data_IF_260313330641
#
_entry.id   IF_260313330641
#
_cell.length_a   1.000
_cell.length_b   1.000
_cell.length_c   1.000
_cell.angle_alpha   90.00
_cell.angle_beta   90.00
_cell.angle_gamma   90.00
#
_symmetry.space_group_name_H-M   'P 1'
#
loop_
_entity.id
_entity.type
_entity.pdbx_description
1 polymer ?
#
# COMPACT_ATOMS: atom_id res chain seq x y z
N UNK A 1 -7.33 17.89 5.39
CA UNK A 1 -5.87 17.72 5.40
C UNK A 1 -6.13 19.06 4.01
N UNK A 2 -6.46 19.03 2.66
CA UNK A 2 -6.27 19.58 1.80
C UNK A 2 -7.15 21.11 2.38
N UNK A 3 -7.88 21.03 3.09
CA UNK A 3 -8.36 22.29 4.02
C UNK A 3 -7.39 23.30 4.74
N UNK A 4 -6.17 22.49 5.54
CA UNK A 4 -5.07 23.18 5.66
C UNK A 4 -3.87 23.88 4.37
N UNK A 5 -4.13 23.07 3.45
CA UNK A 5 -2.59 23.96 2.57
C UNK A 5 -3.13 24.67 1.63
N UNK A 6 -4.66 25.29 1.89
CA UNK A 6 -5.30 26.48 0.76
C UNK A 6 -6.72 26.82 2.10
N UNK A 7 -6.35 27.82 2.74
CA UNK A 7 -7.12 29.06 3.30
C UNK A 7 -8.45 29.60 2.62
N UNK A 8 -7.65 29.75 1.51
CA UNK A 8 -9.09 30.32 0.27
C UNK A 8 -10.05 29.24 -0.10
N UNK A 9 -9.58 28.26 -0.10
CA UNK A 9 -10.64 27.44 -0.09
C UNK A 9 -11.50 26.45 1.01
N UNK A 10 -11.24 27.50 1.94
CA UNK A 10 -11.98 26.82 3.19
C UNK A 10 -13.33 26.09 3.00
N UNK A 11 -14.03 27.59 2.65
CA UNK A 11 -15.37 27.98 2.81
C UNK A 11 -16.43 26.58 1.83
N UNK A 12 -15.14 26.78 0.44
CA UNK A 12 -15.92 25.91 -0.80
C UNK A 12 -15.89 24.60 -0.24
N UNK A 13 -14.52 23.94 0.08
CA UNK A 13 -14.23 22.52 0.97
C UNK A 13 -15.54 22.29 2.06
N UNK A 14 -15.84 23.32 3.41
CA UNK A 14 -16.71 22.95 4.14
C UNK A 14 -18.07 22.65 3.68
N UNK A 15 -18.62 23.26 2.50
CA UNK A 15 -19.71 23.53 1.81
C UNK A 15 -19.72 22.31 1.41
N UNK A 16 -19.12 21.69 0.65
CA UNK A 16 -19.17 20.72 -0.34
C UNK A 16 -18.55 19.24 0.80
N UNK A 17 -18.17 19.56 1.79
CA UNK A 17 -18.10 18.16 2.49
C UNK A 17 -18.98 18.36 3.61
N UNK A 18 -20.06 19.08 3.95
CA UNK A 18 -21.28 19.52 4.76
C UNK A 18 -22.29 18.59 3.56
N UNK A 19 -23.01 18.82 2.55
CA UNK A 19 -23.37 18.50 1.57
C UNK A 19 -23.11 16.74 0.89
N UNK A 20 -21.90 16.44 1.33
CA UNK A 20 -21.51 15.00 0.72
C UNK A 20 -21.76 14.09 2.16
N UNK A 21 -21.58 14.60 3.95
CA UNK A 21 -21.96 14.04 4.76
C UNK A 21 -23.35 14.33 4.85
N UNK A 22 -24.20 14.79 4.31
CA UNK A 22 -25.80 14.96 4.11
C UNK A 22 -25.76 13.98 3.41
N UNK A 23 -25.76 13.85 2.07
CA UNK A 23 -26.17 12.77 1.17
C UNK A 23 -25.66 11.28 1.47
N UNK A 24 -24.87 11.06 2.67
CA UNK A 24 -24.05 9.95 2.82
C UNK A 24 -24.99 9.54 4.04
N UNK A 25 -25.28 10.36 4.89
CA UNK A 25 -26.33 9.51 6.11
C UNK A 25 -27.89 9.68 5.39
N UNK A 26 -28.30 10.57 4.65
CA UNK A 26 -29.30 10.31 3.33
C UNK A 26 -29.71 9.41 3.11
N UNK A 27 -28.35 8.77 2.00
CA UNK A 27 -28.37 7.69 1.65
C UNK A 27 -28.04 5.97 2.46
N UNK A 28 -27.63 6.52 3.25
CA UNK A 28 -27.12 4.94 4.36
C UNK A 28 -28.14 4.12 4.49
N UNK A 29 -27.76 2.93 3.77
CA UNK A 29 -28.73 1.66 3.69
C UNK A 29 -29.21 1.31 5.26
N UNK A 30 -28.71 1.94 6.71
CA UNK A 30 -28.66 1.81 7.76
C UNK A 30 -30.21 2.62 8.43
N UNK A 31 -30.62 3.40 7.77
CA UNK A 31 -31.54 4.31 7.91
C UNK A 31 -33.13 3.89 7.47
N UNK A 32 -32.97 2.61 6.95
CA UNK A 32 -33.95 2.08 6.29
C UNK A 32 -34.24 0.74 7.61
N UNK A 33 -33.73 0.53 8.39
CA UNK A 33 -34.24 -0.63 9.57
C UNK A 33 -34.35 0.19 10.94
N UNK A 34 -34.38 1.37 11.54
CA UNK A 34 -35.05 1.74 12.71
C UNK A 34 -36.09 2.60 12.85
N UNK A 35 -36.71 2.49 12.96
CA UNK A 35 -38.29 2.67 13.24
C UNK A 35 -37.92 4.48 13.95
N UNK A 36 -38.77 5.62 13.70
CA UNK A 36 -39.05 6.27 14.51
C UNK A 36 -38.34 6.59 15.76
N UNK A 37 -37.04 7.61 15.19
CA UNK A 37 -36.59 8.41 16.30
C UNK A 37 -35.78 9.64 15.74
N UNK A 38 -36.70 11.16 16.27
CA UNK A 38 -36.72 12.26 15.21
C UNK A 38 -34.80 12.10 14.76
N UNK A 39 -34.97 12.11 13.03
CA UNK A 39 -33.45 12.70 12.56
C UNK A 39 -33.66 14.09 13.14
N UNK A 40 -32.84 14.85 13.86
CA UNK A 40 -32.43 16.29 13.89
C UNK A 40 -31.49 16.24 12.97
N UNK A 41 -31.70 17.44 12.14
CA UNK A 41 -31.19 18.14 10.66
C UNK A 41 -29.98 18.84 11.23
N UNK A 42 -28.60 17.99 10.85
CA UNK A 42 -27.64 18.60 11.47
C UNK A 42 -27.58 20.07 10.74
N UNK A 43 -27.05 21.41 11.25
CA UNK A 43 -27.06 22.78 10.98
C UNK A 43 -25.71 22.91 10.14
N UNK A 44 -25.62 23.76 9.21
CA UNK A 44 -24.35 23.85 8.40
C UNK A 44 -23.53 24.42 9.81
N UNK A 45 -23.97 25.33 10.47
CA UNK A 45 -23.10 26.13 11.59
C UNK A 45 -23.00 24.99 12.62
N UNK A 46 -23.32 24.40 12.75
CA UNK A 46 -22.86 23.25 13.49
C UNK A 46 -21.97 22.19 13.43
N UNK A 47 -22.10 22.01 12.09
CA UNK A 47 -20.90 20.98 11.11
C UNK A 47 -19.75 22.00 11.08
N UNK A 48 -19.69 23.38 10.71
CA UNK A 48 -18.32 24.26 10.87
C UNK A 48 -18.25 24.43 11.88
N UNK A 49 -18.68 24.26 13.26
CA UNK A 49 -17.94 24.73 14.34
C UNK A 49 -17.19 23.45 14.88
N UNK A 50 -18.14 22.38 14.31
CA UNK A 50 -17.14 20.58 14.72
C UNK A 50 -16.01 20.80 13.92
N UNK A 51 -16.06 21.16 12.75
CA UNK A 51 -14.69 21.11 12.00
C UNK A 51 -13.83 22.06 12.61
N UNK A 52 -14.06 23.22 12.70
CA UNK A 52 -13.15 23.93 13.15
C UNK A 52 -12.66 23.25 14.57
N UNK A 53 -13.02 23.11 15.63
CA UNK A 53 -12.71 22.21 16.92
C UNK A 53 -11.62 21.03 16.04
N UNK A 54 -12.20 20.21 14.83
CA UNK A 54 -11.46 18.90 14.35
C UNK A 54 -9.87 19.79 13.99
N UNK A 55 -9.71 20.68 13.50
CA UNK A 55 -8.83 21.23 13.16
C UNK A 55 -8.06 21.51 14.08
N UNK A 56 -8.54 22.82 15.29
CA UNK A 56 -7.50 22.70 16.23
C UNK A 56 -6.99 21.81 16.93
N UNK A 57 -7.60 20.64 16.71
CA UNK A 57 -7.27 19.17 17.65
C UNK A 57 -6.41 18.75 16.73
N UNK A 58 -6.23 18.40 15.51
CA UNK A 58 -5.13 17.71 14.80
C UNK A 58 -4.46 18.74 14.72
N UNK A 59 -4.41 20.11 15.11
CA UNK A 59 -3.47 21.32 14.82
C UNK A 59 -2.41 21.20 15.67
N UNK A 60 -3.25 20.97 16.94
CA UNK A 60 -2.05 20.86 18.53
C UNK A 60 -1.38 19.18 18.33
N UNK A 61 -2.04 18.13 17.97
CA UNK A 61 -1.32 17.01 17.68
C UNK A 61 -0.20 16.84 16.78
N UNK A 62 0.09 17.87 16.00
CA UNK A 62 0.80 17.99 14.70
C UNK A 62 1.71 19.48 14.74
N UNK A 63 1.57 19.82 15.64
CA UNK A 63 2.34 21.28 15.76
C UNK A 63 3.79 20.96 16.27
N UNK A 64 4.93 21.09 16.11
CA UNK A 64 6.21 21.18 16.30
C UNK A 64 6.28 21.23 17.77
N UNK A 65 5.60 22.37 18.13
CA UNK A 65 5.32 23.67 19.22
C UNK A 65 4.30 23.68 20.24
N UNK A 66 4.07 21.79 20.76
CA UNK A 66 3.19 21.85 21.84
C UNK A 66 3.66 22.34 23.32
N UNK A 67 2.85 22.83 24.14
CA UNK A 67 3.52 24.01 25.32
C UNK A 67 3.29 22.48 26.63
N UNK A 68 2.28 21.68 26.47
CA UNK A 68 1.89 20.48 27.28
C UNK A 68 1.84 19.02 26.80
N UNK A 69 2.63 18.28 27.78
CA UNK A 69 2.76 17.05 27.16
C UNK A 69 3.67 16.31 26.22
N UNK A 70 5.23 16.98 26.66
CA UNK A 70 6.16 16.89 25.25
C UNK A 70 6.45 15.23 25.42
N UNK A 71 5.51 14.12 24.28
CA UNK A 71 6.08 12.87 23.98
C UNK A 71 6.77 12.93 22.85
N UNK A 72 8.34 12.24 22.32
CA UNK A 72 8.87 12.26 21.27
C UNK A 72 7.76 11.37 20.37
N UNK A 73 6.89 12.26 19.96
CA UNK A 73 5.42 11.81 18.90
C UNK A 73 6.30 12.07 17.93
N UNK A 74 6.24 11.19 16.74
CA UNK A 74 6.23 11.57 15.01
C UNK A 74 4.82 11.43 14.85
N UNK A 75 3.68 12.65 14.70
CA UNK A 75 2.28 12.32 13.64
C UNK A 75 2.69 11.68 12.60
N UNK A 76 1.67 10.41 12.54
CA UNK A 76 1.50 10.00 11.38
C UNK A 76 -0.20 9.95 10.94
N UNK A 77 -0.17 10.49 9.59
CA UNK A 77 -1.29 10.82 9.44
C UNK A 77 -2.21 9.30 8.13
N UNK A 78 -3.11 8.77 8.89
CA UNK A 78 -3.75 7.72 7.78
C UNK A 78 -4.38 8.52 6.92
N UNK A 79 -4.07 8.09 5.51
CA UNK A 79 -5.10 8.65 4.16
C UNK A 79 -5.84 7.52 3.61
N UNK A 80 -7.52 7.09 3.99
CA UNK A 80 -8.02 6.91 3.26
C UNK A 80 -8.61 6.94 2.12
N UNK A 81 -8.28 6.40 0.92
CA UNK A 81 -9.01 7.60 -0.20
C UNK A 81 -9.29 6.40 -1.20
N UNK A 82 -10.21 7.31 -2.24
CA UNK A 82 -10.95 6.13 -3.32
C UNK A 82 -10.81 7.47 -4.60
N UNK A 83 -9.67 7.61 -5.38
CA UNK A 83 -9.54 8.66 -6.04
C UNK A 83 -8.24 8.22 -7.06
N UNK A 84 -8.85 9.21 -8.22
CA UNK A 84 -7.57 8.59 -9.61
C UNK A 84 -6.24 9.89 -9.56
N UNK A 85 -6.21 10.48 -8.34
CA UNK A 85 -5.37 11.64 -8.46
C UNK A 85 -4.68 11.64 -7.43
N UNK A 86 -3.95 9.98 -6.73
CA UNK A 86 -2.78 9.89 -5.77
C UNK A 86 -1.56 11.32 -5.68
N UNK A 87 -1.26 11.85 -6.85
CA UNK A 87 0.09 12.92 -7.06
C UNK A 87 -0.84 13.74 -5.95
N UNK A 88 -1.57 14.53 -5.66
CA UNK A 88 -2.09 15.73 -4.86
C UNK A 88 -1.78 15.19 -3.91
N UNK A 89 -1.90 14.08 -2.93
CA UNK A 89 -1.41 13.42 -1.54
C UNK A 89 0.23 13.35 -1.48
N UNK A 90 0.61 12.93 -2.75
CA UNK A 90 2.16 13.07 -2.72
C UNK A 90 2.33 14.26 -2.10
N UNK A 91 2.16 15.26 -2.72
CA UNK A 91 2.62 16.80 -2.94
C UNK A 91 2.13 17.12 -1.31
N UNK A 92 0.78 16.61 -1.19
CA UNK A 92 0.16 17.34 0.27
C UNK A 92 0.98 16.68 1.31
N UNK A 93 2.09 15.01 0.94
CA UNK A 93 2.39 14.38 2.09
C UNK A 93 3.60 14.36 2.53
N UNK A 94 4.37 15.30 1.04
CA UNK A 94 5.60 15.93 1.41
C UNK A 94 5.83 17.38 1.90
N UNK A 95 4.77 18.32 1.78
CA UNK A 95 5.03 19.61 2.43
C UNK A 95 4.68 19.55 3.73
N UNK A 96 3.60 18.18 4.47
CA UNK A 96 3.43 17.76 5.47
C UNK A 96 4.51 17.31 6.55
N UNK A 97 5.87 16.58 5.61
CA UNK A 97 6.58 16.08 6.67
C UNK A 97 7.60 17.04 6.49
N UNK A 98 7.69 18.18 5.58
CA UNK A 98 8.51 19.04 5.43
C UNK A 98 8.56 19.98 6.64
N UNK A 99 7.07 20.09 7.01
CA UNK A 99 6.81 21.90 7.23
C UNK A 99 6.55 21.11 9.07
N UNK A 100 5.97 20.19 9.44
CA UNK A 100 6.12 19.26 10.99
C UNK A 100 6.29 18.05 11.12
N UNK A 101 7.11 17.49 10.34
CA UNK A 101 7.60 16.21 10.63
C UNK A 101 6.58 15.05 10.24
N UNK A 102 5.29 15.58 9.44
CA UNK A 102 4.66 14.58 9.86
C UNK A 102 4.91 13.25 8.64
N UNK A 103 4.33 12.14 8.95
CA UNK A 103 4.59 11.11 8.16
C UNK A 103 3.17 10.83 7.68
N UNK A 104 3.09 10.91 6.39
CA UNK A 104 1.67 10.22 5.74
C UNK A 104 1.62 8.96 5.39
N UNK A 105 0.18 8.11 5.46
CA UNK A 105 0.18 6.99 4.87
C UNK A 105 -1.01 7.43 4.06
N UNK A 106 -0.93 7.12 2.62
CA UNK A 106 -1.86 7.09 1.75
C UNK A 106 -2.23 5.62 1.19
N UNK A 107 -3.55 5.12 1.57
CA UNK A 107 -4.51 3.49 1.30
C UNK A 107 -5.10 4.47 0.53
N UNK A 108 -4.82 4.44 -0.64
CA UNK A 108 -5.84 4.30 -2.04
C UNK A 108 -6.38 3.01 -2.42
N UNK A 109 -7.50 2.90 -2.57
CA UNK A 109 -8.21 1.80 -3.33
C UNK A 109 -7.77 1.73 -5.17
N UNK A 110 -7.76 0.63 -5.22
CA UNK A 110 -7.15 -0.16 -6.43
C UNK A 110 -8.14 -0.41 -7.25
N UNK A 111 -8.31 -0.53 -8.46
CA UNK A 111 -9.36 -0.95 -9.33
C UNK A 111 -10.20 0.18 -9.66
N UNK A 112 -11.90 0.13 -10.23
CA UNK A 112 -12.46 0.14 -11.74
C UNK A 112 -12.64 2.00 -11.03
N UNK A 113 -12.52 2.46 -9.68
CA UNK A 113 -12.86 4.33 -9.68
C UNK A 113 -11.87 4.65 -8.60
N UNK A 114 -10.47 4.08 -8.71
CA UNK A 114 -9.60 4.77 -7.70
C UNK A 114 -7.82 4.32 -8.48
N UNK A 115 -6.98 5.15 -8.40
CA UNK A 115 -5.89 4.85 -9.33
C UNK A 115 -4.56 3.96 -8.50
N UNK A 116 -4.92 3.33 -7.37
CA UNK A 116 -4.01 3.17 -6.41
C UNK A 116 -3.22 3.94 -6.59
N UNK A 117 -1.49 3.45 -6.36
CA UNK A 117 -0.81 4.65 -5.84
C UNK A 117 -0.34 4.85 -4.17
N UNK A 118 -0.85 3.74 -3.44
CA UNK A 118 -0.79 3.57 -2.39
C UNK A 118 0.75 3.60 -1.95
N UNK A 119 1.20 4.32 -0.43
CA UNK A 119 2.20 4.51 -0.31
C UNK A 119 2.38 5.42 1.42
N UNK A 120 4.18 4.94 1.64
CA UNK A 120 4.43 5.94 2.64
C UNK A 120 5.32 7.01 2.12
N UNK A 121 4.57 8.24 2.94
CA UNK A 121 5.36 9.38 2.74
C UNK A 121 5.99 10.04 4.26
N UNK A 122 7.49 10.37 3.80
CA UNK A 122 8.74 10.55 4.85
C UNK A 122 9.74 11.01 4.61
N UNK A 123 11.17 10.77 5.56
CA UNK A 123 11.85 11.44 5.67
C UNK A 123 12.56 10.67 4.34
N UNK A 124 12.45 9.87 3.43
CA UNK A 124 12.90 9.51 2.12
C UNK A 124 12.24 9.78 1.17
N UNK A 125 11.26 10.70 1.18
CA UNK A 125 10.52 11.02 0.10
C UNK A 125 10.65 12.39 -0.20
N UNK A 126 11.85 13.00 0.58
CA UNK A 126 12.64 14.44 -0.37
C UNK A 126 13.75 14.10 -0.54
N UNK A 127 13.97 14.33 -2.10
CA UNK A 127 15.41 13.80 -2.50
C UNK A 127 16.14 15.58 -2.51
N UNK A 128 17.67 15.18 -2.23
CA UNK A 128 18.75 16.04 -2.43
C UNK A 128 18.84 16.24 -4.11
N UNK A 129 19.30 16.94 -4.52
CA UNK A 129 19.15 17.77 -5.91
C UNK A 129 20.41 17.26 -6.78
N UNK A 130 21.11 16.53 -6.24
CA UNK A 130 22.84 15.67 -6.75
C UNK A 130 23.03 14.17 -7.17
N UNK A 131 21.85 13.43 -6.78
CA UNK A 131 21.76 11.86 -7.29
C UNK A 131 22.40 11.81 -8.66
N UNK A 132 23.53 11.36 -8.98
CA UNK A 132 24.12 11.47 -10.33
C UNK A 132 23.94 10.09 -10.84
N UNK A 133 24.13 10.17 -11.91
CA UNK A 133 24.00 9.31 -12.56
C UNK A 133 25.79 7.84 -12.38
N UNK A 134 25.26 6.69 -11.88
CA UNK A 134 25.79 5.81 -10.78
C UNK A 134 25.87 5.45 -9.95
N UNK A 135 24.57 5.56 -9.19
CA UNK A 135 24.63 5.32 -7.88
C UNK A 135 23.74 3.90 -7.51
N UNK A 136 23.41 2.91 -8.38
CA UNK A 136 23.28 1.40 -8.11
C UNK A 136 24.05 0.98 -7.01
N UNK A 137 25.10 1.36 -6.88
CA UNK A 137 25.92 0.68 -6.02
C UNK A 137 25.91 1.11 -4.45
N UNK A 138 24.97 2.44 -4.43
CA UNK A 138 24.86 3.40 -3.36
C UNK A 138 23.47 3.09 -2.72
N UNK A 139 22.53 2.84 -3.73
CA UNK A 139 21.58 2.30 -3.21
C UNK A 139 21.17 1.11 -1.64
N UNK A 140 20.77 1.61 -0.71
CA UNK A 140 20.71 0.91 0.58
C UNK A 140 20.52 -0.59 0.64
N UNK A 141 20.86 -1.03 1.43
CA UNK A 141 20.78 -2.85 1.72
C UNK A 141 19.46 -2.84 2.64
N UNK A 142 18.66 -3.02 1.45
CA UNK A 142 17.25 -3.43 1.89
C UNK A 142 17.08 -4.69 1.70
N UNK A 143 16.25 -5.42 2.60
CA UNK A 143 15.42 -6.60 2.36
C UNK A 143 14.98 -7.18 0.96
N UNK A 144 14.96 -6.06 0.43
CA UNK A 144 14.99 -6.41 -0.85
C UNK A 144 15.71 -5.98 -2.27
N UNK A 145 16.82 -6.02 -2.04
CA UNK A 145 18.20 -6.04 -2.73
C UNK A 145 18.32 -4.49 -2.94
N UNK A 146 18.13 -3.66 -2.18
CA UNK A 146 17.98 -2.15 -2.25
C UNK A 146 16.78 -1.54 -3.22
N UNK A 147 15.41 -2.49 -3.11
CA UNK A 147 14.30 -1.89 -3.36
C UNK A 147 13.53 -1.62 -2.37
N UNK A 148 12.58 -0.46 -2.43
CA UNK A 148 11.73 -0.03 -1.35
C UNK A 148 10.28 0.58 -1.82
N UNK A 149 9.86 -1.21 -2.29
CA UNK A 149 8.47 -0.73 -2.94
C UNK A 149 7.59 0.02 -1.81
N UNK A 150 6.48 0.90 -2.29
CA UNK A 150 5.10 1.57 -1.59
C UNK A 150 6.15 2.63 -0.61
N UNK A 151 7.46 2.87 -0.81
CA UNK A 151 8.01 4.47 0.06
C UNK A 151 7.95 5.20 -1.21
N UNK A 152 7.52 6.63 -1.08
CA UNK A 152 7.38 7.29 -1.93
C UNK A 152 8.78 8.31 -1.81
N UNK A 153 9.51 8.64 -3.04
CA UNK A 153 10.54 8.71 -3.32
C UNK A 153 10.45 9.96 -4.70
N UNK A 154 10.71 10.86 -4.36
CA UNK A 154 10.10 12.15 -5.49
C UNK A 154 10.59 11.73 -7.02
N UNK A 155 12.51 11.56 -6.91
CA UNK A 155 13.40 10.95 -8.04
C UNK A 155 13.90 9.75 -8.09
N UNK A 156 12.91 9.12 -7.66
CA UNK A 156 13.11 7.63 -8.22
C UNK A 156 12.57 7.46 -9.66
N UNK A 157 13.33 6.38 -10.48
CA UNK A 157 13.70 6.14 -11.91
C UNK A 157 12.25 5.40 -12.33
N UNK A 158 11.46 5.09 -10.80
CA UNK A 158 10.42 4.05 -11.10
C UNK A 158 9.24 5.01 -11.27
N UNK A 159 8.53 3.94 -12.38
CA UNK A 159 7.04 5.36 -13.42
C UNK A 159 6.35 5.58 -11.87
N UNK A 160 5.98 4.55 -10.89
CA UNK A 160 5.25 5.20 -9.63
C UNK A 160 6.34 5.75 -8.46
N UNK A 161 7.38 6.30 -8.63
CA UNK A 161 8.00 7.04 -7.38
C UNK A 161 8.46 6.43 -6.38
N UNK A 162 8.33 4.38 -6.45
CA UNK A 162 8.20 3.96 -5.03
C UNK A 162 6.81 4.19 -4.45
N UNK A 163 5.62 4.30 -4.81
CA UNK A 163 4.39 4.34 -4.48
C UNK A 163 3.82 2.67 -5.49
N UNK A 164 3.08 1.77 -4.55
CA UNK A 164 2.00 1.18 -5.12
C UNK A 164 1.66 1.27 -6.54
N UNK A 165 1.70 0.13 -7.23
CA UNK A 165 1.08 0.40 -8.72
C UNK A 165 -0.56 0.49 -8.57
N UNK A 166 -0.92 1.02 -9.90
CA UNK A 166 -2.31 1.59 -10.23
C UNK A 166 -3.34 -0.04 -9.82
N UNK A 167 -2.73 -0.93 -10.10
CA UNK A 167 -3.73 -2.00 -9.69
C UNK A 167 -2.95 -3.11 -8.46
N UNK A 168 -2.04 -2.41 -7.77
CA UNK A 168 -1.48 -3.81 -6.94
C UNK A 168 -2.22 -3.72 -5.92
N UNK A 169 -2.48 -4.69 -5.55
CA UNK A 169 -2.86 -5.39 -4.24
C UNK A 169 -1.86 -5.50 -3.00
N UNK A 170 -1.44 -5.38 -2.24
CA UNK A 170 -0.21 -4.89 -0.78
C UNK A 170 -0.73 -5.12 0.26
N UNK A 171 -0.45 -5.48 1.38
CA UNK A 171 -0.13 -5.39 2.35
C UNK A 171 1.33 -4.45 2.82
N UNK A 172 1.66 -3.12 3.42
CA UNK A 172 2.82 -2.90 3.11
C UNK A 172 2.86 -2.64 4.37
N UNK A 173 4.14 -3.52 5.13
CA UNK A 173 4.55 -2.74 7.00
C UNK A 173 6.00 -2.12 6.48
N UNK A 174 5.73 -0.70 7.31
CA UNK A 174 6.90 -0.24 7.73
C UNK A 174 7.02 0.44 9.08
N UNK A 175 8.53 0.12 9.09
CA UNK A 175 9.02 0.80 10.71
C UNK A 175 9.34 2.14 10.90
N UNK A 176 9.22 2.72 12.02
CA UNK A 176 8.75 4.06 12.42
C UNK A 176 9.28 4.28 13.76
N UNK A 177 11.00 4.38 13.52
CA UNK A 177 11.20 4.93 14.89
C UNK A 177 11.13 6.58 15.41
N UNK A 178 10.59 6.91 16.37
CA UNK A 178 10.47 8.39 16.76
C UNK A 178 11.43 9.00 17.56
N UNK A 179 12.56 7.86 18.10
CA UNK A 179 13.94 8.15 18.62
C UNK A 179 14.82 8.68 17.58
N UNK A 180 15.27 8.11 16.34
CA UNK A 180 16.23 8.28 15.51
C UNK A 180 15.62 9.48 14.69
N UNK A 181 14.52 10.54 14.55
CA UNK A 181 14.08 11.41 14.29
C UNK A 181 14.47 12.96 14.81
N UNK A 182 16.01 12.97 15.08
CA UNK A 182 16.52 13.98 16.47
C UNK A 182 17.11 15.18 15.28
N UNK A 183 16.36 16.72 15.61
CA UNK A 183 16.99 18.04 15.31
C UNK A 183 18.27 17.99 14.89
N UNK A 184 19.24 17.21 15.70
CA UNK A 184 20.72 17.57 15.78
C UNK A 184 21.38 15.96 15.27
N UNK A 185 22.17 15.96 14.15
CA UNK A 185 22.77 14.73 13.78
C UNK A 185 23.98 14.32 15.09
N UNK A 186 23.49 12.62 15.61
CA UNK A 186 24.50 12.26 16.39
C UNK A 186 24.64 10.91 15.80
N UNK A 187 25.43 9.91 16.00
CA UNK A 187 25.93 8.55 15.43
C UNK A 187 24.77 7.57 15.84
N UNK A 188 24.30 7.79 17.01
CA UNK A 188 22.80 7.37 16.65
C UNK A 188 21.53 7.72 15.88
N UNK A 189 21.34 8.68 15.40
CA UNK A 189 20.40 9.00 14.41
C UNK A 189 21.09 9.30 13.12
N UNK A 190 22.24 8.17 12.89
CA UNK A 190 22.39 7.23 11.45
C UNK A 190 21.75 5.97 11.43
N UNK A 191 20.62 5.61 12.26
CA UNK A 191 20.08 4.52 12.08
C UNK A 191 18.64 5.02 11.37
N UNK A 192 18.35 4.37 10.41
CA UNK A 192 17.00 5.03 9.61
C UNK A 192 16.32 4.93 10.63
N UNK A 193 15.44 6.09 10.08
CA UNK A 193 14.21 6.47 11.25
C UNK A 193 12.98 5.93 11.01
N UNK A 194 13.24 5.40 9.44
CA UNK A 194 12.05 5.06 8.36
C UNK A 194 12.83 3.97 7.92
N UNK A 195 11.94 2.42 7.68
CA UNK A 195 12.56 1.33 6.87
C UNK A 195 11.33 0.45 6.37
N UNK A 196 11.28 0.26 5.42
CA UNK A 196 10.60 -0.93 4.97
C UNK A 196 10.75 -2.33 5.94
N UNK A 197 9.92 -3.21 6.35
CA UNK A 197 9.83 -4.15 6.82
C UNK A 197 9.13 -5.54 5.96
N UNK A 198 8.07 -5.11 5.30
CA UNK A 198 7.33 -5.90 4.17
C UNK A 198 6.88 -5.38 3.29
N UNK A 199 6.70 -5.83 2.27
CA UNK A 199 5.93 -5.51 1.27
C UNK A 199 5.29 -6.93 0.64
N UNK A 200 3.73 -7.27 0.94
CA UNK A 200 3.10 -8.81 0.98
C UNK A 200 2.30 -8.83 -0.33
N UNK A 201 2.67 -8.52 -1.46
CA UNK A 201 1.16 -9.01 -2.70
C UNK A 201 0.54 -9.69 -2.30
N UNK A 202 -0.87 -8.98 -2.66
CA UNK A 202 -2.08 -10.56 -1.85
C UNK A 202 -2.65 -11.18 -3.39
N UNK A 203 -1.80 -12.22 -4.09
CA UNK A 203 -1.81 -12.83 -4.94
C UNK A 203 -3.42 -13.54 -4.48
N UNK A 204 -4.32 -12.64 -5.57
CA UNK A 204 -5.82 -13.17 -5.46
C UNK A 204 -6.89 -14.12 -6.25
N UNK A 205 -7.26 -15.14 -6.03
CA UNK A 205 -7.29 -15.91 -7.13
C UNK A 205 -8.94 -15.99 -6.79
N UNK A 206 -9.64 -15.87 -7.84
CA UNK A 206 -11.62 -15.95 -7.76
C UNK A 206 -11.55 -17.71 -8.08
N UNK A 207 -12.27 -18.29 -7.12
CA UNK A 207 -13.09 -19.43 -7.02
C UNK A 207 -14.07 -19.66 -7.82
N UNK A 208 -14.20 -20.21 -9.06
CA UNK A 208 -14.96 -20.75 -9.93
C UNK A 208 -15.74 -21.62 -9.41
N UNK A 209 -17.16 -21.91 -8.49
CA UNK A 209 -17.65 -22.79 -8.39
C UNK A 209 -18.03 -23.69 -9.51
N UNK A 210 -17.69 -25.00 -8.80
CA UNK A 210 -18.21 -26.06 -9.89
C UNK A 210 -19.75 -26.75 -10.58
N UNK A 211 -20.36 -25.43 -10.60
CA UNK A 211 -21.75 -25.40 -10.97
C UNK A 211 -21.66 -25.20 -12.79
N UNK A 212 -20.85 -25.13 -13.07
CA UNK A 212 -20.43 -25.34 -14.72
C UNK A 212 -19.82 -26.38 -15.11
N UNK A 213 -18.97 -27.13 -13.77
CA UNK A 213 -18.41 -28.63 -14.30
C UNK A 213 -19.52 -29.64 -14.52
N UNK A 214 -20.86 -29.84 -13.77
CA UNK A 214 -22.07 -30.56 -13.85
C UNK A 214 -23.08 -30.30 -14.17
N UNK A 215 -23.52 -29.44 -14.83
CA UNK A 215 -24.51 -28.65 -15.50
C UNK A 215 -25.12 -27.97 -16.97
N UNK A 216 -25.44 -28.64 -17.95
CA UNK A 216 -25.68 -28.29 -19.14
C UNK A 216 -26.22 -26.93 -19.14
N UNK A 217 -25.73 -26.03 -18.10
CA UNK A 217 -26.22 -24.36 -18.25
C UNK A 217 -25.15 -23.34 -18.91
N UNK A 218 -23.79 -23.57 -18.78
CA UNK A 218 -22.76 -22.90 -19.14
C UNK A 218 -22.72 -22.84 -21.08
N UNK A 219 -22.86 -21.67 -21.67
CA UNK A 219 -22.82 -21.57 -22.57
C UNK A 219 -20.92 -22.87 -23.41
N UNK A 220 -21.21 -22.85 -24.28
CA UNK A 220 -19.60 -23.42 -25.00
C UNK A 220 -18.32 -22.48 -24.83
N UNK A 221 -19.02 -21.27 -24.72
CA UNK A 221 -18.08 -20.16 -24.29
C UNK A 221 -17.61 -20.28 -22.90
N UNK A 222 -18.41 -20.05 -21.83
CA UNK A 222 -17.95 -20.33 -20.73
C UNK A 222 -17.17 -21.57 -19.83
N UNK A 223 -17.32 -22.82 -20.63
CA UNK A 223 -16.86 -23.93 -20.69
C UNK A 223 -15.15 -23.68 -20.86
N UNK A 224 -14.83 -23.17 -22.14
CA UNK A 224 -13.43 -22.91 -22.91
C UNK A 224 -12.85 -22.02 -21.36
N UNK A 225 -13.56 -20.45 -21.23
CA UNK A 225 -12.82 -19.62 -20.39
C UNK A 225 -12.95 -20.17 -18.84
N UNK A 226 -13.65 -21.21 -18.50
CA UNK A 226 -13.06 -21.94 -16.94
C UNK A 226 -11.80 -22.94 -17.16
N UNK A 227 -11.98 -23.47 -17.93
CA UNK A 227 -10.89 -24.73 -18.33
C UNK A 227 -9.74 -23.81 -18.19
N UNK A 228 -9.34 -22.58 -19.31
CA UNK A 228 -8.17 -21.81 -19.61
C UNK A 228 -8.00 -21.27 -18.15
N UNK A 229 -8.96 -20.40 -17.45
CA UNK A 229 -8.39 -19.80 -15.98
C UNK A 229 -8.10 -21.10 -15.07
N UNK A 230 -8.85 -22.16 -15.27
CA UNK A 230 -7.79 -23.09 -14.32
C UNK A 230 -6.90 -23.60 -14.89
N UNK A 231 -6.35 -23.56 -16.29
CA UNK A 231 -5.19 -24.02 -16.40
C UNK A 231 -3.99 -23.02 -16.00
N UNK A 232 -4.42 -22.00 -16.03
CA UNK A 232 -3.61 -20.62 -15.99
C UNK A 232 -3.10 -20.60 -14.33
N UNK A 233 -4.55 -20.99 -13.53
CA UNK A 233 -4.06 -20.99 -11.87
C UNK A 233 -3.33 -22.26 -11.53
N UNK A 234 -3.35 -22.86 -12.25
CA UNK A 234 -2.34 -23.85 -12.08
C UNK A 234 -0.89 -24.41 -12.30
N UNK A 235 -0.64 -23.29 -13.16
CA UNK A 235 0.51 -23.02 -13.69
C UNK A 235 1.41 -22.04 -12.52
N UNK A 236 0.16 -20.85 -11.98
CA UNK A 236 0.56 -19.99 -11.09
C UNK A 236 1.03 -20.60 -9.83
N UNK A 237 0.14 -21.39 -9.21
CA UNK A 237 0.37 -22.74 -8.16
C UNK A 237 2.02 -23.23 -8.58
N UNK A 238 2.28 -23.86 -9.29
CA UNK A 238 3.44 -24.56 -9.91
C UNK A 238 4.77 -23.45 -9.80
N UNK A 239 4.12 -22.20 -10.34
CA UNK A 239 5.37 -21.23 -10.01
C UNK A 239 5.46 -21.24 -8.62
N UNK A 240 4.90 -21.00 -7.88
CA UNK A 240 4.66 -20.75 -6.21
C UNK A 240 5.72 -21.60 -5.30
N UNK A 241 4.56 -22.99 -6.07
CA UNK A 241 5.55 -24.40 -5.32
C UNK A 241 6.84 -24.21 -6.05
N UNK A 242 7.99 -24.10 -7.13
CA UNK A 242 9.25 -23.62 -7.45
C UNK A 242 10.21 -23.12 -6.79
N UNK A 243 9.34 -21.71 -6.54
CA UNK A 243 9.59 -20.23 -5.82
C UNK A 243 10.33 -21.49 -4.29
N UNK A 244 9.04 -22.08 -3.29
CA UNK A 244 9.63 -22.34 -2.25
C UNK A 244 10.18 -23.46 -2.13
N UNK A 245 10.25 -24.05 -3.26
CA UNK A 245 10.96 -25.35 -2.85
C UNK A 245 12.57 -25.05 -3.36
N UNK A 246 12.76 -23.98 -4.43
CA UNK A 246 14.40 -23.08 -4.09
C UNK A 246 14.50 -22.65 -2.77
N UNK A 247 13.54 -21.81 -2.05
CA UNK A 247 13.98 -21.92 -0.68
C UNK A 247 13.71 -22.29 0.19
N UNK A 248 13.34 -24.36 0.42
CA UNK A 248 13.60 -24.91 1.26
C UNK A 248 15.01 -25.62 1.08
N UNK A 249 15.66 -25.70 -0.03
CA UNK A 249 16.67 -26.42 -0.53
C UNK A 249 17.87 -25.45 0.30
N UNK A 250 17.69 -23.80 0.12
CA UNK A 250 18.37 -23.21 0.33
C UNK A 250 18.71 -22.80 1.91
N UNK A 251 17.08 -23.16 2.83
CA UNK A 251 17.09 -22.66 3.76
C UNK A 251 18.12 -22.62 5.07
N UNK A 252 19.48 -23.18 4.61
CA UNK A 252 20.28 -23.31 5.74
C UNK A 252 20.44 -21.81 6.26
N UNK A 253 20.65 -21.49 7.79
CA UNK A 253 21.09 -20.14 7.90
C UNK A 253 22.62 -19.56 7.61
N UNK A 254 23.23 -19.78 6.74
CA UNK A 254 24.45 -20.06 6.41
C UNK A 254 24.53 -20.03 4.97
N UNK A 255 23.07 -20.63 4.19
CA UNK A 255 23.42 -20.05 2.60
C UNK A 255 23.25 -18.59 2.44
N UNK A 256 23.84 -18.36 1.72
CA UNK A 256 23.70 -16.15 1.03
C UNK A 256 23.17 -16.22 -0.41
N UNK A 257 22.56 -15.28 -0.86
CA UNK A 257 21.52 -14.94 -2.26
C UNK A 257 22.88 -14.97 -2.99
N UNK A 258 24.16 -14.87 -2.92
CA UNK A 258 25.31 -14.85 -3.89
C UNK A 258 25.76 -15.75 -4.65
N UNK A 259 25.47 -17.25 -3.82
CA UNK A 259 25.34 -18.49 -4.05
C UNK A 259 24.40 -19.11 -5.13
N UNK A 260 23.30 -17.87 -5.51
CA UNK A 260 21.87 -18.51 -6.24
C UNK A 260 22.41 -18.71 -7.85
N UNK A 261 22.69 -20.27 -8.39
CA UNK A 261 22.81 -20.05 -9.51
C UNK A 261 21.63 -19.99 -10.46
N UNK A 262 20.55 -19.96 -9.54
CA UNK A 262 19.02 -20.09 -10.36
C UNK A 262 18.06 -18.54 -9.94
N UNK A 263 19.04 -17.34 -9.65
CA UNK A 263 18.43 -16.29 -10.02
C UNK A 263 17.78 -15.80 -11.02
N UNK A 264 18.27 -16.25 -12.31
CA UNK A 264 17.33 -16.10 -13.30
C UNK A 264 15.98 -16.47 -13.59
N UNK A 265 16.04 -17.75 -13.19
CA UNK A 265 14.90 -18.87 -13.01
C UNK A 265 13.73 -17.84 -12.09
N UNK A 266 14.09 -17.43 -10.74
CA UNK A 266 13.48 -16.86 -9.83
C UNK A 266 12.98 -15.61 -10.23
N UNK A 267 14.04 -14.69 -11.10
CA UNK A 267 13.64 -13.43 -11.77
C UNK A 267 12.15 -13.80 -12.92
N UNK A 268 12.40 -14.81 -13.68
CA UNK A 268 11.15 -15.01 -14.58
C UNK A 268 9.72 -15.85 -13.31
N UNK A 269 10.17 -16.40 -12.81
CA UNK A 269 8.73 -16.55 -11.87
C UNK A 269 8.22 -15.38 -11.34
N UNK A 270 8.74 -14.89 -10.61
CA UNK A 270 8.27 -13.62 -9.76
C UNK A 270 7.86 -12.76 -10.87
N UNK A 271 8.70 -12.09 -12.47
CA UNK A 271 7.86 -11.41 -13.17
C UNK A 271 6.42 -12.04 -13.96
N UNK A 272 6.68 -13.24 -14.02
CA UNK A 272 5.71 -13.89 -14.26
C UNK A 272 4.02 -13.72 -13.46
N UNK A 273 4.59 -14.08 -12.04
CA UNK A 273 3.36 -13.99 -10.72
C UNK A 273 3.00 -12.29 -11.07
N UNK A 274 4.04 -11.52 -10.93
CA UNK A 274 3.49 -10.10 -10.75
C UNK A 274 2.79 -8.94 -12.18
N UNK A 275 2.96 -9.80 -12.96
CA UNK A 275 2.25 -9.48 -14.37
C UNK A 275 0.69 -10.29 -14.14
N UNK A 276 0.87 -11.84 -13.69
CA UNK A 276 -0.74 -11.99 -13.87
C UNK A 276 -1.74 -11.17 -12.69
N UNK A 277 -1.15 -11.13 -11.29
CA UNK A 277 -1.37 -10.81 -10.44
C UNK A 277 -1.39 -8.91 -10.34
N UNK A 278 -1.39 -8.40 -11.26
CA UNK A 278 -0.98 -7.19 -11.55
C UNK A 278 -0.25 -6.47 -10.10
N UNK A 279 1.15 -6.98 -9.92
CA UNK A 279 2.05 -6.56 -9.14
C UNK A 279 3.23 -5.96 -9.40
N UNK A 280 3.26 -4.70 -9.73
CA UNK A 280 4.50 -3.81 -10.34
C UNK A 280 5.65 -4.24 -9.73
N UNK A 281 5.30 -4.28 -8.28
CA UNK A 281 6.58 -4.77 -7.72
C UNK A 281 7.01 -5.83 -7.01
N UNK A 282 6.12 -6.86 -7.24
CA UNK A 282 6.59 -8.11 -7.04
C UNK A 282 7.36 -8.40 -8.59
N UNK A 283 6.97 -7.95 -9.48
CA UNK A 283 7.51 -8.39 -10.81
C UNK A 283 8.95 -7.86 -10.49
N UNK A 284 9.26 -6.56 -10.37
CA UNK A 284 10.47 -5.55 -9.58
C UNK A 284 11.25 -6.68 -8.82
N UNK A 285 10.96 -7.12 -7.99
CA UNK A 285 11.40 -8.11 -7.05
C UNK A 285 12.30 -8.62 -7.66
N UNK A 286 11.68 -9.23 -8.92
CA UNK A 286 12.27 -10.02 -9.66
C UNK A 286 13.50 -9.48 -10.53
N UNK A 287 13.42 -8.01 -10.92
CA UNK A 287 14.69 -7.70 -11.86
C UNK A 287 15.86 -7.71 -10.84
N UNK A 288 15.00 -7.05 -9.37
CA UNK A 288 16.09 -6.68 -8.51
C UNK A 288 17.04 -7.56 -7.75
N UNK A 289 16.69 -8.96 -7.70
CA UNK A 289 17.05 -10.41 -7.30
C UNK A 289 17.94 -10.80 -8.09
N UNK A 290 17.96 -10.68 -9.42
CA UNK A 290 18.79 -11.26 -10.65
C UNK A 290 20.01 -10.27 -10.68
N UNK A 291 19.72 -8.66 -10.46
CA UNK A 291 20.62 -7.72 -10.61
C UNK A 291 21.70 -7.70 -9.27
N UNK A 292 21.05 -7.98 -7.99
CA UNK A 292 21.35 -7.35 -6.81
C UNK A 292 22.33 -8.87 -5.63
N UNK A 293 21.63 -9.93 -6.44
CA UNK A 293 21.61 -10.98 -5.54
C UNK A 293 23.43 -11.32 -5.02
N UNK A 294 24.28 -11.01 -5.97
CA UNK A 294 25.21 -11.10 -6.00
C UNK A 294 26.51 -9.96 -5.01
N UNK A 295 25.95 -8.59 -5.53
CA UNK A 295 26.12 -7.72 -4.95
C UNK A 295 26.19 -6.80 -3.82
N UNK A 296 24.82 -7.51 -3.25
CA UNK A 296 23.86 -7.10 -2.14
C UNK A 296 23.51 -8.44 -1.29
N UNK A 297 24.29 -9.23 -1.35
CA UNK A 297 23.29 -10.77 -0.35
C UNK A 297 22.91 -10.51 0.79
N UNK A 298 22.05 -11.72 0.63
CA UNK A 298 21.28 -11.34 1.88
C UNK A 298 21.71 -13.43 2.64
N UNK A 299 21.58 -13.04 3.76
CA UNK A 299 21.51 -14.22 4.75
C UNK A 299 20.22 -14.95 4.86
N UNK A 300 20.47 -16.05 4.08
CA UNK A 300 19.08 -17.38 4.32
C UNK A 300 18.14 -17.24 3.25
N UNK A 301 17.01 -17.48 3.45
CA UNK A 301 15.82 -17.38 2.77
C UNK A 301 15.77 -15.92 2.24
N UNK A 302 15.53 -15.51 1.31
CA UNK A 302 15.32 -13.99 0.52
C UNK A 302 14.06 -13.32 0.58
N UNK A 303 13.71 -12.51 1.89
CA UNK A 303 11.96 -12.31 1.74
C UNK A 303 11.76 -11.42 0.48
N UNK A 304 12.99 -11.59 -0.55
CA UNK A 304 12.48 -10.89 -2.29
C UNK A 304 11.63 -11.81 -2.63
N UNK A 305 12.26 -13.01 -2.49
CA UNK A 305 11.18 -14.52 -2.88
C UNK A 305 9.83 -14.58 -2.72
N UNK A 306 9.75 -14.66 -1.01
CA UNK A 306 8.30 -15.39 -0.66
C UNK A 306 7.41 -14.35 0.52
N UNK A 307 7.98 -13.35 0.15
CA UNK A 307 6.76 -12.39 0.62
C UNK A 307 6.01 -11.65 -0.03
N UNK A 308 4.85 -12.66 0.11
CA UNK A 308 3.74 -12.81 -0.75
C UNK A 308 2.84 -13.67 -0.48
N UNK A 309 1.36 -13.07 -0.19
CA UNK A 309 -0.02 -14.07 0.24
C UNK A 309 -0.49 -14.57 -0.95
N UNK A 310 -0.95 -15.55 -1.16
CA UNK A 310 -2.27 -16.62 -2.04
C UNK A 310 -3.23 -16.56 -1.39
N UNK A 311 -4.25 -16.18 -1.79
CA UNK A 311 -5.57 -16.43 -1.45
C UNK A 311 -6.93 -16.54 -2.49
N UNK A 312 -7.33 -17.67 -2.65
CA UNK A 312 -8.55 -18.32 -3.29
C UNK A 312 -9.74 -18.12 -2.52
N UNK A 313 -10.25 -17.23 -3.18
CA UNK A 313 -11.48 -16.69 -2.82
C UNK A 313 -13.22 -16.77 -3.42
N UNK A 314 -13.79 -17.88 -2.40
CA UNK A 314 -15.38 -18.21 -3.15
C UNK A 314 -16.05 -17.03 -3.02
N UNK A 315 -16.00 -15.87 -4.43
CA UNK A 315 -16.92 -14.86 -3.91
C UNK A 315 -18.50 -15.17 -4.05
N UNK A 316 -18.78 -16.61 -4.37
CA UNK A 316 -20.45 -16.39 -4.48
C UNK A 316 -20.68 -17.01 -2.32
N UNK A 317 -19.75 -17.69 -1.98
CA UNK A 317 -20.08 -17.87 -0.44
C UNK A 317 -19.54 -16.62 0.24
N UNK A 318 -18.89 -15.79 -0.23
CA UNK A 318 -18.07 -14.41 0.58
C UNK A 318 -19.45 -13.56 0.50
N UNK A 319 -20.07 -13.60 -0.84
CA UNK A 319 -21.49 -12.72 -0.57
C UNK A 319 -22.59 -12.89 -0.08
N UNK A 320 -22.97 -14.25 0.24
CA UNK A 320 -23.98 -15.00 0.60
C UNK A 320 -23.76 -14.89 2.26
N UNK A 321 -22.43 -15.19 2.47
CA UNK A 321 -22.14 -15.03 4.05
C UNK A 321 -22.32 -13.17 4.62
N UNK A 322 -22.17 -12.51 3.89
CA UNK A 322 -22.47 -11.33 4.32
C UNK A 322 -23.62 -10.83 4.64
N UNK A 323 -24.87 -11.76 3.74
CA UNK A 323 -26.29 -12.11 3.78
C UNK A 323 -26.48 -12.16 5.53
N UNK A 324 -25.53 -12.84 6.32
CA UNK A 324 -25.95 -13.35 7.53
C UNK A 324 -25.25 -12.08 8.71
N UNK A 325 -24.33 -11.21 8.29
CA UNK A 325 -24.30 -10.31 8.75
C UNK A 325 -24.81 -8.67 8.59
N UNK A 326 -25.89 -8.79 7.87
CA UNK A 326 -26.49 -7.59 7.42
C UNK A 326 -28.11 -8.07 7.74
N UNK A 327 -28.47 -8.64 9.16
CA UNK A 327 -29.36 -8.69 9.74
C UNK A 327 -29.37 -7.88 11.09
#
# INVERSE_FOLDING_TARGET
>A
MFALSSPGNYQSFLKESFNAYNNYTENSFFSKGQGETGKKEKKYEDYAVSLIKDLKEFGSYISAYQEEGRANRTPIVLIPACTTRAVDYYVIGQGNYLAAGVKTVLCNSCKTTAGGGSCFIGPDSWDDRKLNKGEELLKENTIYHGLKPGIYMQTSKERCRGALGEKEQALLVCDISPYHEKNSPNIESMVDAFSIVAHIPILEEKIYVKQCIGKNKCSKKDGFVIQKEGQEREEMKNLMANIIEHCQDRGSTTTMTESDEDAEKMEEYLKRLGLHYNSDWLYKRGEYYKEFHKTKPQRGIAPTLIDWMYIEIDYQKFMEDKKQYLV
#
